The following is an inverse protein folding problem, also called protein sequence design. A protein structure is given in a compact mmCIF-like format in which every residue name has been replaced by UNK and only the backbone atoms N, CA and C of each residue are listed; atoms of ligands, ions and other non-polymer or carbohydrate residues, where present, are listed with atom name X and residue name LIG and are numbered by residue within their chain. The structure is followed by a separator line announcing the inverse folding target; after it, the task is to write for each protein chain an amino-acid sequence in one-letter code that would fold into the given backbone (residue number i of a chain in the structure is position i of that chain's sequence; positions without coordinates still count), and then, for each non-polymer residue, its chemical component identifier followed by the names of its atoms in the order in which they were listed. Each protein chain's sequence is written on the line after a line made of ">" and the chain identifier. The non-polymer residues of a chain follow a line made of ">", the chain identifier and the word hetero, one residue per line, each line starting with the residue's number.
data_IF_766786747117
#
_entry.id   IF_766786747117
#
_cell.length_a   1.000
_cell.length_b   1.000
_cell.length_c   1.000
_cell.angle_alpha   90.00
_cell.angle_beta   90.00
_cell.angle_gamma   90.00
#
_symmetry.space_group_name_H-M   'P 1'
#
loop_
_entity.id
_entity.type
_entity.pdbx_description
1 polymer ?
#
# COMPACT_ATOMS: atom_id res chain seq x y z
N UNK A 1 -17.68 3.22 -23.01
CA UNK A 1 -17.96 4.25 -21.55
C UNK A 1 -18.16 3.89 -20.45
N UNK A 2 -19.37 3.05 -20.31
CA UNK A 2 -20.11 2.68 -19.53
C UNK A 2 -19.27 1.54 -18.58
N UNK A 3 -18.57 0.47 -19.42
CA UNK A 3 -17.75 -0.56 -19.02
C UNK A 3 -16.40 0.46 -18.36
N UNK A 4 -16.08 1.27 -18.77
CA UNK A 4 -15.07 1.74 -18.43
C UNK A 4 -15.08 3.24 -16.87
N UNK A 5 -16.14 3.64 -16.79
CA UNK A 5 -16.37 3.66 -15.62
C UNK A 5 -16.55 2.69 -14.04
N UNK A 6 -17.08 1.77 -14.98
CA UNK A 6 -18.06 0.52 -13.78
C UNK A 6 -16.24 0.37 -13.22
N UNK A 7 -15.08 -0.20 -14.54
CA UNK A 7 -14.07 -0.51 -14.55
C UNK A 7 -13.37 0.05 -12.95
N UNK A 8 -13.46 1.31 -13.60
CA UNK A 8 -12.45 2.37 -12.35
C UNK A 8 -13.07 2.51 -11.13
N UNK A 9 -14.30 2.21 -11.07
CA UNK A 9 -15.06 2.42 -10.00
C UNK A 9 -14.72 1.02 -9.05
N UNK A 10 -15.03 -0.14 -9.76
CA UNK A 10 -14.32 -1.36 -8.74
C UNK A 10 -12.96 -1.18 -8.91
N UNK A 11 -11.96 -0.70 -9.54
CA UNK A 11 -10.65 -0.71 -9.91
C UNK A 11 -10.32 0.02 -8.08
N UNK A 12 -10.98 1.10 -7.92
CA UNK A 12 -10.63 2.06 -6.91
C UNK A 12 -10.99 0.99 -5.33
N UNK A 13 -12.33 0.57 -6.01
CA UNK A 13 -12.85 -0.32 -4.53
C UNK A 13 -11.71 -1.07 -4.30
N UNK A 14 -10.79 -1.86 -5.46
CA UNK A 14 -10.28 -2.74 -5.53
C UNK A 14 -8.84 -2.59 -4.75
N UNK A 15 -8.78 -1.46 -5.12
CA UNK A 15 -7.23 -0.92 -4.05
C UNK A 15 -7.51 -0.70 -2.52
N UNK A 16 -8.74 0.38 -2.16
CA UNK A 16 -9.07 0.24 -0.76
C UNK A 16 -9.04 -0.98 0.12
N UNK A 17 -9.69 -2.22 -0.73
CA UNK A 17 -9.98 -3.60 0.19
C UNK A 17 -8.20 -3.90 0.05
N UNK A 18 -7.42 -3.61 -0.54
CA UNK A 18 -6.41 -4.08 -0.49
C UNK A 18 -5.38 -3.29 0.47
N UNK A 19 -5.76 -2.11 0.72
CA UNK A 19 -4.91 -1.39 1.34
C UNK A 19 -5.17 -1.39 2.81
N UNK A 20 -6.62 -1.70 3.27
CA UNK A 20 -7.23 -2.35 4.46
C UNK A 20 -6.23 -4.01 4.77
N UNK A 21 -6.55 -4.15 3.62
CA UNK A 21 -5.61 -5.99 4.01
C UNK A 21 -3.98 -5.91 4.71
N UNK A 22 -3.70 -4.89 3.91
CA UNK A 22 -2.27 -4.49 4.18
C UNK A 22 -1.88 -3.74 5.19
N UNK A 23 -3.42 -3.14 5.53
CA UNK A 23 -2.94 -2.00 6.93
C UNK A 23 -3.22 -3.48 8.41
N UNK A 24 -4.16 -4.11 8.12
CA UNK A 24 -4.61 -5.04 8.97
C UNK A 24 -2.88 -6.02 9.11
N UNK A 25 -2.48 -6.48 7.76
CA UNK A 25 -1.77 -7.34 7.99
C UNK A 25 -0.50 -6.78 9.16
N UNK A 26 -0.10 -5.63 8.98
CA UNK A 26 0.79 -4.71 9.54
C UNK A 26 0.45 -4.50 10.85
N UNK A 27 -0.54 -4.63 11.15
CA UNK A 27 -1.35 -4.56 12.36
C UNK A 27 -1.03 -5.38 13.29
N UNK A 28 -0.83 -6.58 12.62
CA UNK A 28 -0.61 -7.88 13.40
C UNK A 28 0.89 -7.87 14.21
N UNK A 29 1.69 -7.31 13.01
CA UNK A 29 2.80 -7.29 13.92
C UNK A 29 3.68 -6.10 14.58
N UNK A 30 2.72 -4.65 14.74
CA UNK A 30 2.90 -3.24 14.90
C UNK A 30 2.27 -2.79 15.18
N UNK A 31 1.69 -2.35 16.43
CA UNK A 31 0.80 -1.79 17.09
C UNK A 31 0.17 -0.43 16.60
N UNK A 32 2.05 0.25 16.18
CA UNK A 32 2.00 1.54 15.47
C UNK A 32 1.44 1.24 14.14
N UNK A 33 1.64 0.69 13.15
CA UNK A 33 1.00 0.89 12.46
C UNK A 33 -0.41 1.61 12.12
N UNK A 34 -1.28 2.00 13.56
CA UNK A 34 -2.45 2.69 13.62
C UNK A 34 -2.20 3.78 12.96
N UNK A 35 -1.20 4.31 13.41
CA UNK A 35 -0.62 5.58 12.68
C UNK A 35 -0.82 5.88 11.17
N UNK A 36 -0.78 4.63 10.28
CA UNK A 36 -1.30 5.09 8.81
C UNK A 36 -2.41 5.37 8.58
N UNK A 37 -2.77 6.01 7.97
CA UNK A 37 -4.55 6.80 7.61
C UNK A 37 -4.48 6.59 5.55
N UNK A 38 -5.71 5.80 5.54
CA UNK A 38 -5.92 6.10 3.85
C UNK A 38 -7.33 6.31 3.28
N UNK A 39 -7.43 6.82 2.58
CA UNK A 39 -8.74 6.99 1.94
C UNK A 39 -9.11 6.71 0.48
N UNK A 40 -9.99 6.70 0.02
CA UNK A 40 -9.88 6.81 -1.47
C UNK A 40 -9.22 7.64 -2.11
N UNK A 41 -8.58 8.77 -2.24
CA UNK A 41 -7.69 9.65 -2.73
C UNK A 41 -6.03 9.92 -2.14
N UNK A 42 -5.64 9.16 -0.93
CA UNK A 42 -4.70 9.50 -0.64
C UNK A 42 -4.23 7.97 0.92
N UNK A 43 -3.08 8.14 0.62
CA UNK A 43 -2.38 7.34 1.95
C UNK A 43 -1.51 8.27 2.75
N UNK A 44 -1.72 8.38 3.87
CA UNK A 44 -0.59 9.39 5.24
C UNK A 44 0.34 8.47 5.89
N UNK A 45 1.24 8.63 5.91
CA UNK A 45 2.67 8.20 6.83
C UNK A 45 2.95 9.42 7.98
N UNK A 46 2.46 10.67 7.75
CA UNK A 46 3.08 11.90 8.25
C UNK A 46 2.92 11.48 9.62
N UNK A 47 2.15 10.76 10.63
CA UNK A 47 2.06 9.93 12.21
C UNK A 47 2.67 9.21 12.37
N UNK A 48 3.69 8.24 11.26
CA UNK A 48 4.73 7.65 11.70
C UNK A 48 6.01 8.49 11.93
N UNK A 49 5.74 9.91 11.86
CA UNK A 49 7.10 11.01 11.92
C UNK A 49 6.96 11.08 13.76
N UNK A 50 6.37 10.58 14.14
CA UNK A 50 6.19 10.80 15.74
C UNK A 50 6.73 9.90 16.69
N UNK A 51 7.35 8.28 15.77
CA UNK A 51 7.54 7.56 16.52
C UNK A 51 9.36 7.58 16.08
N UNK A 52 10.00 6.94 16.70
CA UNK A 52 11.72 6.13 16.06
C UNK A 52 11.63 6.41 14.75
N UNK A 53 12.31 6.75 14.08
CA UNK A 53 12.72 6.48 12.59
C UNK A 53 12.97 5.03 12.39
N UNK A 54 13.42 4.39 12.69
CA UNK A 54 13.96 3.41 12.03
C UNK A 54 13.22 2.43 12.33
N UNK A 55 11.96 2.60 13.72
CA UNK A 55 10.96 1.38 13.50
C UNK A 55 9.80 2.21 12.74
N UNK A 56 9.51 3.96 12.40
CA UNK A 56 8.77 4.39 11.15
C UNK A 56 9.20 3.54 9.68
N UNK A 57 10.09 3.55 9.86
CA UNK A 57 10.68 3.04 8.22
C UNK A 57 10.52 1.83 7.92
N UNK A 58 10.47 1.07 9.13
CA UNK A 58 10.02 -0.52 9.06
C UNK A 58 9.15 -0.78 9.18
N UNK A 59 7.83 0.14 9.61
CA UNK A 59 6.14 0.04 9.77
C UNK A 59 5.90 0.50 7.77
N UNK A 60 6.41 1.28 7.44
CA UNK A 60 6.30 2.07 5.97
C UNK A 60 6.90 0.66 5.10
N UNK A 61 7.98 0.19 5.03
CA UNK A 61 8.02 -0.86 4.35
C UNK A 61 7.26 -1.90 4.93
N UNK A 62 6.96 -2.97 5.81
CA UNK A 62 5.90 -3.99 5.83
C UNK A 62 4.87 -3.39 5.54
N UNK A 63 4.50 -2.36 5.50
CA UNK A 63 2.64 -1.79 4.87
C UNK A 63 2.93 -2.02 3.02
N UNK A 64 3.76 -1.42 2.64
CA UNK A 64 4.52 -1.24 1.03
C UNK A 64 3.91 -3.21 0.86
N UNK A 65 5.11 -3.61 1.59
CA UNK A 65 5.28 -4.84 1.02
C UNK A 65 3.98 -6.22 0.74
N UNK A 66 2.98 -5.13 2.30
CA UNK A 66 1.89 -6.30 2.33
C UNK A 66 0.76 -6.05 0.84
N UNK A 67 1.23 -4.58 0.55
CA UNK A 67 -0.27 -4.24 -0.50
C UNK A 67 1.07 -5.02 -1.90
N UNK A 68 1.98 -5.12 -2.06
CA UNK A 68 2.30 -5.85 -3.26
C UNK A 68 2.11 -7.41 -2.97
N UNK A 69 2.50 -7.65 -2.37
CA UNK A 69 2.17 -9.32 -2.13
C UNK A 69 0.53 -9.28 -2.21
N UNK A 70 -0.25 -8.59 -1.72
CA UNK A 70 -2.07 -8.65 -1.66
C UNK A 70 -2.38 -8.52 -3.27
N UNK A 71 -1.45 -7.58 -4.20
CA UNK A 71 -1.68 -7.42 -5.87
C UNK A 71 -0.62 -8.48 -6.30
N UNK A 72 0.15 -9.11 -6.25
CA UNK A 72 0.66 -10.04 -6.67
C UNK A 72 -0.25 -10.90 -6.70
N UNK A 73 -1.10 -11.72 -5.57
CA UNK A 73 -2.40 -12.96 -5.28
C UNK A 73 -3.32 -12.61 -6.58
N UNK A 74 -3.87 -10.65 -6.62
CA UNK A 74 -4.82 -9.99 -6.96
C UNK A 74 -4.82 -10.46 -8.52
N UNK A 75 -3.87 -10.37 -9.02
CA UNK A 75 -3.63 -9.82 -10.79
C UNK A 75 -2.23 -10.84 -10.92
N UNK A 76 -1.69 -11.52 -10.48
CA UNK A 76 -0.43 -12.41 -10.80
C UNK A 76 0.51 -11.53 -10.63
N UNK A 77 1.70 -12.46 -10.42
CA UNK A 77 3.46 -12.27 -10.35
C UNK A 77 3.81 -11.25 -11.74
N UNK A 78 3.48 -11.65 -12.61
CA UNK A 78 3.89 -10.70 -13.77
C UNK A 78 3.84 -8.77 -13.10
N UNK A 79 1.94 -8.62 -13.26
CA UNK A 79 1.89 -7.25 -12.57
C UNK A 79 2.54 -6.93 -11.85
N UNK A 80 2.74 -7.84 -10.49
CA UNK A 80 3.19 -7.35 -9.22
C UNK A 80 4.63 -7.26 -9.47
N UNK A 81 5.31 -7.80 -10.45
CA UNK A 81 6.87 -7.44 -10.87
C UNK A 81 7.30 -6.06 -11.19
N UNK A 82 6.11 -5.82 -12.38
CA UNK A 82 6.42 -4.08 -12.63
C UNK A 82 5.61 -3.01 -11.69
N UNK A 83 5.00 -3.37 -10.92
CA UNK A 83 4.81 -2.37 -9.51
C UNK A 83 5.84 -1.97 -9.06
N UNK A 84 6.44 -3.35 -8.49
CA UNK A 84 7.56 -3.23 -7.32
C UNK A 84 8.67 -2.50 -8.08
N UNK A 85 8.70 -2.90 -9.21
CA UNK A 85 9.85 -1.80 -10.58
C UNK A 85 9.62 -0.86 -10.08
N UNK A 86 8.48 -0.43 -10.62
CA UNK A 86 8.19 1.10 -10.40
C UNK A 86 8.40 1.53 -8.90
N UNK A 87 8.09 1.66 -8.42
CA UNK A 87 8.61 1.57 -6.95
C UNK A 87 10.27 2.03 -6.34
N UNK A 88 10.40 1.01 -6.92
CA UNK A 88 12.14 1.34 -6.56
C UNK A 88 12.57 1.71 -7.53
N UNK A 89 11.56 2.42 -8.66
CA UNK A 89 12.64 3.47 -9.56
C UNK A 89 12.40 4.65 -8.87
N UNK A 90 11.38 5.08 -8.33
CA UNK A 90 11.13 6.41 -7.40
C UNK A 90 11.68 6.76 -6.24
N UNK A 91 12.83 5.40 -5.53
CA UNK A 91 13.79 5.43 -4.70
C UNK A 91 15.22 5.83 -5.45
N UNK A 92 15.54 5.72 -6.58
CA UNK A 92 16.62 6.12 -7.27
C UNK A 92 17.07 7.41 -7.65
N UNK A 93 15.79 8.31 -8.04
CA UNK A 93 15.64 9.55 -8.03
C UNK A 93 15.44 11.04 -6.41
N UNK A 94 15.36 10.37 -5.62
CA UNK A 94 15.71 11.28 -4.13
C UNK A 94 17.48 10.51 -3.85
#
# INVERSE_FOLDING_TARGET
>A
EMFTSVGQAIGIHVLLLVMEHALWQTKQKYEEANLIRFSEESVSLEELGKIDRDKADLIAHEFVMAIVSTLSRLVGKQLAQQLTEQLQIGRRKE
#
